data_IF_672273087798
#
_entry.id   IF_672273087798
#
_cell.length_a   1.000
_cell.length_b   1.000
_cell.length_c   1.000
_cell.angle_alpha   90.00
_cell.angle_beta   90.00
_cell.angle_gamma   90.00
#
_symmetry.space_group_name_H-M   'P 1'
#
loop_
_entity.id
_entity.type
_entity.pdbx_description
1 polymer ?
#
# COMPACT_ATOMS: atom_id res chain seq x y z
N UNK A 1 3.19 -17.88 2.48
CA UNK A 1 2.19 -16.79 2.99
C UNK A 1 2.59 -15.98 4.02
N UNK A 2 2.73 -16.21 5.09
CA UNK A 2 2.75 -15.03 6.11
C UNK A 2 4.07 -14.54 5.91
N UNK A 3 5.10 -15.17 5.50
CA UNK A 3 6.84 -14.70 5.48
C UNK A 3 6.93 -13.78 4.25
N UNK A 4 6.02 -13.94 3.12
CA UNK A 4 6.05 -12.96 2.25
C UNK A 4 5.34 -11.45 2.36
N UNK A 5 4.43 -11.39 3.82
CA UNK A 5 4.31 -10.21 4.13
C UNK A 5 4.87 -9.32 5.11
N UNK A 6 5.36 -10.18 5.48
CA UNK A 6 7.09 -9.54 6.33
C UNK A 6 7.85 -8.92 5.22
N UNK A 7 8.41 -9.79 4.13
CA UNK A 7 9.33 -9.41 3.47
C UNK A 7 8.98 -8.08 2.92
N UNK A 8 7.75 -8.21 2.33
CA UNK A 8 7.17 -7.01 1.64
C UNK A 8 7.18 -5.87 2.51
N UNK A 9 6.49 -5.32 3.89
CA UNK A 9 7.01 -4.58 4.82
C UNK A 9 8.18 -4.14 4.90
N UNK A 10 9.00 -5.06 5.39
CA UNK A 10 10.33 -4.88 6.04
C UNK A 10 10.88 -4.04 4.56
N UNK A 11 10.74 -4.34 2.96
CA UNK A 11 11.34 -4.00 2.48
C UNK A 11 10.94 -2.34 2.03
N UNK A 12 9.72 -2.40 2.29
CA UNK A 12 9.18 -0.99 2.23
C UNK A 12 9.47 0.41 2.83
N UNK A 13 9.15 -0.06 4.59
CA UNK A 13 9.63 0.24 5.39
C UNK A 13 12.11 0.60 5.52
N UNK A 14 12.12 -0.34 4.85
CA UNK A 14 13.43 0.16 4.47
C UNK A 14 13.85 1.19 3.51
N UNK A 15 13.15 1.15 2.60
CA UNK A 15 13.02 2.64 1.52
C UNK A 15 12.02 3.33 1.93
N UNK A 16 11.51 3.45 3.33
CA UNK A 16 11.17 4.69 3.89
C UNK A 16 12.36 5.45 5.06
N UNK A 17 12.90 4.23 5.58
CA UNK A 17 13.74 4.84 6.16
C UNK A 17 14.66 5.46 5.33
N UNK A 18 15.55 5.11 4.50
CA UNK A 18 16.75 5.47 3.35
C UNK A 18 16.02 6.79 2.79
N UNK A 19 14.71 7.34 2.56
CA UNK A 19 14.41 8.46 2.13
C UNK A 19 14.19 9.42 3.43
N UNK A 20 13.77 9.04 4.42
CA UNK A 20 14.26 10.26 5.57
C UNK A 20 15.42 10.21 5.83
N UNK A 21 16.42 9.26 5.70
CA UNK A 21 17.85 9.62 5.90
C UNK A 21 18.47 11.04 4.88
N UNK A 22 17.39 10.88 3.66
CA UNK A 22 17.54 12.17 3.21
C UNK A 22 17.21 13.01 2.83
N UNK A 23 16.43 13.32 4.41
CA UNK A 23 15.66 14.54 4.79
C UNK A 23 13.81 14.47 3.50
N UNK A 24 13.39 13.34 3.00
CA UNK A 24 12.33 13.23 2.21
C UNK A 24 11.09 13.10 4.12
N UNK A 25 9.89 13.32 3.37
CA UNK A 25 9.15 13.54 4.33
C UNK A 25 8.56 12.21 3.84
N UNK A 26 7.96 11.08 4.74
CA UNK A 26 7.68 9.79 4.59
C UNK A 26 6.32 9.87 5.97
N UNK A 27 5.29 9.17 4.77
CA UNK A 27 4.24 8.70 5.62
C UNK A 27 3.99 6.93 5.46
N UNK A 28 3.82 5.83 6.23
CA UNK A 28 3.09 4.74 6.14
C UNK A 28 1.73 4.58 6.55
N UNK A 29 1.05 4.21 6.26
CA UNK A 29 -0.56 4.02 6.23
C UNK A 29 -0.93 2.36 5.65
N UNK A 30 -1.87 1.77 6.39
CA UNK A 30 -2.55 0.74 5.90
C UNK A 30 -3.45 0.94 5.04
N UNK A 31 -4.16 0.47 4.35
CA UNK A 31 -5.23 0.84 2.90
C UNK A 31 -6.10 0.75 4.19
N UNK A 32 -6.62 -0.17 4.87
CA UNK A 32 -7.97 0.17 5.65
C UNK A 32 -7.88 1.14 6.37
N UNK A 33 -6.72 1.76 7.21
CA UNK A 33 -6.86 2.72 8.06
C UNK A 33 -6.66 4.69 7.33
N UNK A 34 -6.61 4.00 6.23
CA UNK A 34 -6.72 5.35 5.37
C UNK A 34 -7.84 5.55 4.88
N UNK A 35 -8.85 4.69 4.40
CA UNK A 35 -9.87 4.68 3.89
C UNK A 35 -10.84 4.87 4.66
N UNK A 36 -10.45 4.21 6.16
CA UNK A 36 -11.33 5.01 7.52
C UNK A 36 -10.95 6.13 7.87
N UNK A 37 -9.89 6.81 7.61
CA UNK A 37 -9.66 8.45 8.12
C UNK A 37 -10.38 9.10 6.27
N UNK A 38 -10.17 8.39 5.73
CA UNK A 38 -11.26 9.36 4.49
C UNK A 38 -12.16 9.48 4.82
N UNK A 39 -13.17 8.41 4.93
CA UNK A 39 -14.40 8.02 5.62
C UNK A 39 -15.01 9.07 6.24
N UNK A 40 -14.65 9.03 7.37
CA UNK A 40 -14.58 10.11 8.95
C UNK A 40 -14.94 11.22 8.44
N UNK A 41 -13.79 11.88 7.48
CA UNK A 41 -13.36 13.25 7.12
C UNK A 41 -14.28 13.49 6.56
N UNK A 42 -14.95 12.89 5.60
CA UNK A 42 -16.16 13.25 5.01
C UNK A 42 -17.66 13.54 6.06
N UNK A 43 -17.78 12.54 6.39
CA UNK A 43 -18.69 12.97 7.62
C UNK A 43 -18.61 14.37 8.55
N UNK A 44 -17.10 14.50 8.76
CA UNK A 44 -16.65 15.82 9.69
C UNK A 44 -17.01 17.01 9.09
N UNK A 45 -16.97 16.66 7.24
CA UNK A 45 -16.80 17.92 6.42
C UNK A 45 -15.64 18.62 6.50
N UNK A 46 -14.19 17.63 6.89
CA UNK A 46 -13.40 17.74 6.59
C UNK A 46 -12.05 17.03 6.09
N UNK A 47 -12.55 16.69 4.75
CA UNK A 47 -12.07 15.99 4.13
C UNK A 47 -10.72 15.97 3.48
N UNK A 48 -10.79 17.57 2.63
CA UNK A 48 -9.75 18.34 2.04
C UNK A 48 -8.10 18.61 2.64
N UNK A 49 -8.58 18.47 4.13
CA UNK A 49 -7.33 18.75 5.32
C UNK A 49 -6.90 17.29 5.64
N UNK A 50 -7.89 16.19 6.06
CA UNK A 50 -7.17 14.74 5.73
C UNK A 50 -6.65 14.75 5.01
N UNK A 51 -6.90 14.53 3.40
CA UNK A 51 -6.59 14.24 2.25
C UNK A 51 -5.23 14.65 2.03
N UNK A 52 -5.24 15.91 2.56
CA UNK A 52 -3.77 16.44 2.73
C UNK A 52 -2.80 15.81 3.51
N UNK A 53 -2.37 15.30 4.43
CA UNK A 53 -2.07 14.31 5.72
C UNK A 53 -1.41 13.15 4.64
N UNK A 54 -1.96 12.76 3.57
CA UNK A 54 -1.82 11.68 2.53
C UNK A 54 -1.26 11.93 1.49
N UNK A 55 -1.37 13.35 0.86
CA UNK A 55 -1.08 13.82 -0.64
C UNK A 55 0.63 15.04 -0.70
N UNK A 56 0.35 15.44 0.82
CA UNK A 56 1.58 16.45 0.84
C UNK A 56 3.53 15.69 0.98
N UNK A 57 3.18 14.27 1.66
CA UNK A 57 4.36 13.54 2.10
C UNK A 57 5.26 13.17 0.93
N UNK A 58 6.41 13.38 0.66
CA UNK A 58 7.21 12.71 -0.66
C UNK A 58 7.04 11.15 -1.15
N UNK A 59 7.24 10.54 -0.13
CA UNK A 59 6.90 9.06 0.02
C UNK A 59 5.62 9.02 0.91
N UNK A 60 4.59 8.22 0.03
CA UNK A 60 3.57 7.63 0.98
C UNK A 60 3.81 6.09 0.70
N UNK A 61 3.89 5.03 1.75
CA UNK A 61 3.49 3.85 1.98
C UNK A 61 2.29 3.37 2.19
N UNK A 62 1.72 2.75 0.62
CA UNK A 62 0.63 2.23 1.32
C UNK A 62 0.45 0.37 1.50
N UNK A 63 0.32 -0.11 2.57
CA UNK A 63 0.38 -1.57 3.28
C UNK A 63 -0.72 -2.03 3.09
N UNK A 64 -0.85 -3.23 3.02
CA UNK A 64 -2.03 -4.02 2.94
C UNK A 64 -2.79 -3.54 1.19
N UNK A 65 -2.47 -3.33 -0.06
CA UNK A 65 -3.05 -2.81 -0.78
C UNK A 65 -3.96 -3.59 -1.55
N UNK A 66 -5.32 -3.23 -1.61
CA UNK A 66 -6.25 -4.42 -2.08
C UNK A 66 -6.66 -5.81 -1.53
N UNK A 67 -6.06 -5.46 -0.06
CA UNK A 67 -6.80 -7.24 0.53
C UNK A 67 -7.89 -7.15 0.85
N UNK A 68 -8.70 -6.19 0.63
CA UNK A 68 -9.89 -6.29 0.36
C UNK A 68 -10.74 -5.23 -0.41
N UNK A 69 -11.88 -6.03 -0.94
CA UNK A 69 -12.47 -5.49 -2.37
C UNK A 69 -13.10 -4.10 -2.22
N UNK A 70 -12.80 -2.85 -2.55
CA UNK A 70 -12.99 -1.30 -2.51
C UNK A 70 -14.55 -1.56 -3.18
N UNK A 71 -15.45 -0.70 -2.29
CA UNK A 71 -16.82 -0.19 -2.14
C UNK A 71 -16.25 0.95 -3.24
N UNK A 72 -17.08 1.19 -4.45
CA UNK A 72 -16.99 2.63 -5.15
C UNK A 72 -16.76 3.47 -4.70
N UNK A 73 -17.96 3.95 -3.32
CA UNK A 73 -17.38 5.29 -2.31
C UNK A 73 -15.35 5.21 -1.90
N UNK A 74 -15.23 4.48 -1.54
CA UNK A 74 -13.89 4.15 -1.36
C UNK A 74 -12.72 4.19 -2.16
N UNK A 75 -13.30 3.58 -3.69
CA UNK A 75 -12.46 3.62 -5.14
C UNK A 75 -12.62 5.31 -5.44
N UNK A 76 -13.53 6.21 -5.47
CA UNK A 76 -13.39 7.44 -5.57
C UNK A 76 -11.93 8.00 -4.79
N UNK A 77 -12.62 7.84 -3.64
CA UNK A 77 -11.50 8.74 -2.29
C UNK A 77 -10.23 8.33 -2.87
N UNK A 78 -9.72 7.20 -3.29
CA UNK A 78 -8.38 6.55 -3.71
C UNK A 78 -8.07 7.11 -4.92
N UNK A 79 -9.35 7.13 -5.54
CA UNK A 79 -8.90 7.58 -7.44
C UNK A 79 -8.26 9.18 -6.91
N UNK A 80 -8.76 10.05 -5.96
CA UNK A 80 -8.88 11.53 -5.73
C UNK A 80 -7.29 11.61 -5.04
N UNK A 81 -6.65 10.46 -4.49
CA UNK A 81 -5.59 10.73 -3.33
C UNK A 81 -4.83 10.21 -4.54
N UNK A 82 -4.48 9.47 -5.65
CA UNK A 82 -3.54 9.05 -6.35
C UNK A 82 -3.43 9.84 -7.30
N UNK A 83 -4.67 10.55 -7.75
CA UNK A 83 -4.59 11.49 -8.65
C UNK A 83 -4.09 12.99 -8.20
N UNK A 84 -4.30 13.47 -7.09
CA UNK A 84 -3.26 14.18 -7.02
C UNK A 84 -1.95 13.90 -6.42
N UNK A 85 -1.25 12.78 -6.20
CA UNK A 85 -0.02 12.19 -6.19
C UNK A 85 1.03 12.06 -7.43
N UNK A 86 0.06 11.78 -8.17
CA UNK A 86 0.47 11.79 -9.87
C UNK A 86 1.23 12.37 -10.41
N UNK A 87 2.74 12.56 -10.50
CA UNK A 87 3.76 13.13 -11.05
C UNK A 87 4.44 14.42 -9.73
N UNK A 88 4.03 14.06 -9.04
CA UNK A 88 4.26 14.92 -7.86
C UNK A 88 5.04 14.39 -6.73
N UNK A 89 4.63 12.97 -6.02
CA UNK A 89 4.85 12.37 -5.25
C UNK A 89 5.11 10.52 -5.71
N UNK A 90 6.15 10.38 -4.75
CA UNK A 90 6.10 8.55 -4.81
C UNK A 90 5.18 7.87 -4.01
N UNK A 91 4.77 7.04 -4.48
CA UNK A 91 4.05 6.06 -3.70
C UNK A 91 4.51 4.32 -3.54
N UNK A 92 4.40 4.07 -3.06
CA UNK A 92 4.88 2.61 -2.62
C UNK A 92 3.23 1.94 -2.18
N UNK A 93 3.06 0.81 -3.09
CA UNK A 93 1.68 0.00 -3.22
C UNK A 93 2.42 -1.42 -2.69
N UNK A 94 1.95 -2.15 -1.40
CA UNK A 94 2.56 -3.65 -0.54
C UNK A 94 1.08 -4.40 -0.73
N UNK A 95 1.25 -5.30 -2.09
CA UNK A 95 0.25 -6.05 -2.26
C UNK A 95 0.45 -7.28 -1.88
N UNK A 96 -0.61 -8.08 -1.53
CA UNK A 96 -0.03 -9.55 -1.68
C UNK A 96 -0.95 -10.04 -3.44
N UNK A 97 -1.65 -9.11 -4.03
CA UNK A 97 -2.22 -9.79 -4.99
C UNK A 97 -1.16 -9.30 -5.96
N UNK A 98 -0.77 -10.09 -7.12
CA UNK A 98 -0.31 -9.92 -8.22
C UNK A 98 -1.51 -8.00 -9.19
N UNK A 99 -0.39 -7.49 -9.58
CA UNK A 99 -1.25 -6.64 -10.38
C UNK A 99 -2.19 -6.73 -11.04
N UNK A 100 -2.33 -7.92 -11.81
CA UNK A 100 -3.29 -8.35 -12.88
C UNK A 100 -4.63 -8.98 -11.87
N UNK A 101 -4.47 -8.98 -10.62
CA UNK A 101 -5.77 -9.10 -9.97
C UNK A 101 -6.65 -8.20 -9.09
N UNK A 102 -5.36 -6.89 -9.56
CA UNK A 102 -6.18 -5.42 -8.50
C UNK A 102 -7.27 -5.26 -8.88
N UNK A 103 -7.12 -5.40 -10.58
CA UNK A 103 -8.76 -4.51 -11.02
C UNK A 103 -10.36 -5.43 -10.67
N UNK A 104 -9.92 -6.41 -10.08
CA UNK A 104 -11.07 -7.27 -9.42
C UNK A 104 -11.01 -6.84 -8.49
N UNK A 105 -10.40 -6.65 -7.62
CA UNK A 105 -10.53 -5.79 -5.79
C UNK A 105 -10.87 -4.59 -6.14
N UNK A 106 -10.96 -3.56 -7.32
CA UNK A 106 -11.45 -2.44 -7.60
C UNK A 106 -13.19 -2.51 -8.18
N UNK A 107 -13.26 -2.02 -6.54
CA UNK A 107 -15.43 -2.17 -7.70
C UNK A 107 -15.85 -3.06 -8.66
N UNK A 108 -15.31 -4.71 -8.03
CA UNK A 108 -15.38 -5.96 -8.81
C UNK A 108 -14.96 -5.95 -10.14
N UNK A 109 -14.14 -5.20 -10.63
CA UNK A 109 -13.66 -5.52 -12.11
C UNK A 109 -14.40 -4.28 -13.31
N UNK A 110 -15.35 -4.24 -12.76
CA UNK A 110 -16.70 -3.59 -13.83
C UNK A 110 -16.70 -2.13 -14.14
N UNK A 111 -15.96 -1.28 -13.56
CA UNK A 111 -16.15 -0.02 -13.23
C UNK A 111 -14.87 0.82 -14.39
N UNK A 112 -15.24 1.87 -14.83
CA UNK A 112 -14.76 2.74 -15.67
C UNK A 112 -13.36 3.47 -14.67
N UNK A 113 -14.08 3.53 -12.95
CA UNK A 113 -13.38 4.17 -12.28
C UNK A 113 -12.22 3.06 -11.41
N UNK A 114 -12.18 1.51 -11.93
CA UNK A 114 -11.11 1.11 -12.34
C UNK A 114 -10.29 1.02 -13.00
N UNK A 115 -10.62 1.00 -14.22
CA UNK A 115 -9.71 1.41 -15.21
C UNK A 115 -8.56 2.90 -15.12
N UNK A 116 -9.34 3.97 -14.56
CA UNK A 116 -8.77 5.15 -14.46
C UNK A 116 -7.41 5.02 -13.33
N UNK A 117 -7.91 3.96 -11.82
CA UNK A 117 -6.94 4.13 -11.37
C UNK A 117 -5.83 3.19 -11.72
N UNK A 118 -6.20 1.78 -12.59
CA UNK A 118 -5.24 1.43 -12.66
C UNK A 118 -3.88 1.44 -13.84
N UNK A 119 -4.89 2.28 -14.88
CA UNK A 119 -3.51 3.35 -15.59
C UNK A 119 -3.13 4.44 -14.59
N UNK A 120 -3.66 4.75 -13.86
CA UNK A 120 -2.29 5.98 -12.86
C UNK A 120 -1.44 5.30 -12.25
N UNK A 121 -1.52 3.98 -12.14
CA UNK A 121 -0.67 3.35 -11.14
C UNK A 121 0.42 2.40 -11.92
N UNK A 122 0.15 1.44 -12.97
CA UNK A 122 0.60 0.83 -13.96
C UNK A 122 1.82 1.83 -14.78
N UNK A 123 0.98 2.90 -14.95
CA UNK A 123 1.92 3.93 -16.34
C UNK A 123 3.30 3.85 -15.71
N UNK A 124 3.66 4.50 -14.75
CA UNK A 124 4.99 5.40 -14.52
C UNK A 124 5.50 3.96 -13.19
N UNK A 125 5.16 2.82 -13.08
CA UNK A 125 5.63 1.83 -11.91
C UNK A 125 6.64 1.26 -11.81
N UNK A 126 7.68 0.84 -11.38
CA UNK A 126 8.58 0.19 -11.39
C UNK A 126 7.59 -1.08 -10.03
N UNK A 127 8.29 -2.67 -10.57
CA UNK A 127 7.55 -3.67 -10.09
C UNK A 127 8.43 -4.34 -9.44
N UNK A 128 8.15 -5.22 -8.32
CA UNK A 128 9.24 -5.65 -7.71
C UNK A 128 8.53 -6.54 -7.13
N UNK A 129 8.57 -7.88 -7.80
CA UNK A 129 7.95 -9.16 -7.50
C UNK A 129 8.92 -10.11 -6.01
N UNK A 130 8.02 -10.34 -5.03
CA UNK A 130 9.27 -11.09 -4.04
C UNK A 130 8.69 -12.32 -3.70
N UNK A 131 9.43 -13.31 -4.60
CA UNK A 131 9.09 -14.47 -4.39
C UNK A 131 9.82 -15.67 -3.53
N UNK A 132 9.65 -16.45 -3.36
CA UNK A 132 10.41 -17.21 -2.01
C UNK A 132 10.78 -18.50 -3.64
N UNK A 133 12.44 -18.62 -3.44
CA UNK A 133 13.39 -19.15 -4.80
C UNK A 133 13.01 -20.72 -4.13
N UNK A 134 12.72 -21.19 -3.27
CA UNK A 134 12.71 -22.49 -2.34
C UNK A 134 11.13 -22.77 -1.50
N UNK A 135 9.98 -22.88 -1.68
CA UNK A 135 9.43 -22.84 -0.67
C UNK A 135 9.05 -23.89 0.08
N UNK A 136 10.06 -24.92 0.27
CA UNK A 136 10.23 -25.88 0.96
C UNK A 136 11.34 -25.26 2.24
N UNK A 137 11.66 -24.03 1.85
CA UNK A 137 12.54 -23.77 2.80
C UNK A 137 12.41 -21.96 3.35
N UNK A 138 11.17 -22.22 3.40
CA UNK A 138 10.57 -20.37 3.34
C UNK A 138 10.40 -20.21 4.80
N UNK A 139 11.77 -20.15 5.44
CA UNK A 139 11.88 -20.28 6.43
C UNK A 139 11.81 -18.50 7.20
N UNK A 140 10.67 -17.84 8.24
CA UNK A 140 10.56 -16.57 8.61
C UNK A 140 12.01 -15.85 9.09
N UNK A 141 12.11 -14.89 9.02
CA UNK A 141 13.36 -13.75 8.84
C UNK A 141 12.97 -14.07 10.98
N UNK A 142 11.99 -13.78 11.57
CA UNK A 142 11.92 -14.52 12.86
C UNK A 142 12.55 -15.71 13.47
N UNK A 143 12.53 -16.67 12.33
CA UNK A 143 13.00 -18.24 12.79
C UNK A 143 14.62 -18.21 13.05
N UNK A 144 14.96 -17.39 11.69
CA UNK A 144 16.50 -17.31 11.47
C UNK A 144 17.24 -16.54 12.81
N UNK A 145 16.19 -15.50 12.50
CA UNK A 145 16.78 -14.57 14.45
C UNK A 145 16.81 -14.98 15.51
N UNK A 146 15.96 -15.96 16.01
CA UNK A 146 15.38 -16.43 16.78
C UNK A 146 14.38 -15.55 17.49
N UNK A 147 13.56 -15.49 17.04
CA UNK A 147 12.76 -14.20 17.51
C UNK A 147 11.29 -14.87 17.56
N UNK A 148 11.03 -15.88 17.30
CA UNK A 148 9.66 -17.42 17.26
C UNK A 148 9.36 -17.11 18.79
N UNK A 149 8.49 -16.36 18.98
CA UNK A 149 8.21 -16.20 20.78
C UNK A 149 7.68 -17.65 21.14
N UNK A 150 7.40 -18.91 20.52
CA UNK A 150 7.78 -20.58 20.60
C UNK A 150 8.85 -20.95 20.82
N UNK A 151 9.65 -20.52 21.01
CA UNK A 151 10.97 -20.91 21.16
C UNK A 151 11.64 -20.63 22.44
N UNK A 152 11.17 -19.24 22.62
CA UNK A 152 11.65 -18.64 24.36
C UNK A 152 10.67 -19.39 25.63
N UNK A 153 10.88 -20.77 25.57
CA UNK A 153 10.81 -20.88 26.72
C UNK A 153 11.73 -22.41 27.58
#
# INVERSE_FOLDING_TARGET
AASDVYKRQYMACAFGMEACKQYYTVKYVRLPDLLLDLQSARSDGNFTNVLKKYTNPVLLIIDEWLLLKLTESEARDLFELIHKRRKRSSTIFCSQYRESEWYQQICGGESTLADAIMDRISYDSYKIDIESTDPSKDISMREVYGLNPEQAK
#
